data_IF_177672652898
#
_entry.id   IF_177672652898
#
_cell.length_a   1.000
_cell.length_b   1.000
_cell.length_c   1.000
_cell.angle_alpha   90.00
_cell.angle_beta   90.00
_cell.angle_gamma   90.00
#
_symmetry.space_group_name_H-M   'P 1'
#
loop_
_entity.id
_entity.type
_entity.pdbx_description
1 polymer ?
#
# COMPACT_ATOMS: atom_id res chain seq x y z
N UNK A 1 20.71 -1.66 2.62
CA UNK A 1 20.21 -3.01 1.87
C UNK A 1 21.19 -3.32 0.82
N UNK A 2 21.52 -2.59 -0.09
CA UNK A 2 22.31 -3.28 -1.14
C UNK A 2 23.51 -3.70 -0.83
N UNK A 3 24.56 -3.47 -0.34
CA UNK A 3 25.23 -3.80 0.84
C UNK A 3 25.38 -5.23 0.62
N UNK A 4 24.44 -5.50 2.01
CA UNK A 4 23.62 -6.86 2.00
C UNK A 4 23.46 -7.56 0.54
N UNK A 5 23.12 -7.54 0.09
CA UNK A 5 22.64 -8.54 -1.43
C UNK A 5 23.69 -8.42 -2.36
N UNK A 6 24.33 -7.48 -1.99
CA UNK A 6 25.38 -7.69 -2.80
C UNK A 6 26.51 -8.68 -2.28
N UNK A 7 26.79 -8.89 -0.80
CA UNK A 7 27.57 -9.53 -0.17
C UNK A 7 26.78 -10.79 -0.36
N UNK A 8 25.35 -11.35 0.04
CA UNK A 8 25.14 -12.11 -0.31
C UNK A 8 25.13 -13.11 -2.03
N UNK A 9 25.01 -12.09 -2.87
CA UNK A 9 25.45 -12.54 -4.12
C UNK A 9 26.89 -13.27 -4.39
N UNK A 10 27.70 -12.23 -3.83
CA UNK A 10 29.28 -12.89 -3.71
C UNK A 10 29.28 -13.99 -3.28
N UNK A 11 28.83 -13.74 -1.90
CA UNK A 11 29.07 -15.54 -1.50
C UNK A 11 28.35 -16.81 -1.60
N UNK A 12 26.66 -16.52 -2.25
CA UNK A 12 25.89 -17.10 -3.17
C UNK A 12 26.67 -18.00 -4.18
N UNK A 13 27.57 -17.06 -5.06
CA UNK A 13 28.66 -17.52 -6.19
C UNK A 13 29.73 -18.14 -5.96
N UNK A 14 30.70 -18.07 -4.68
CA UNK A 14 31.69 -17.91 -4.50
C UNK A 14 31.83 -20.08 -3.61
N UNK A 15 30.98 -19.68 -2.46
CA UNK A 15 30.96 -20.93 -1.24
C UNK A 15 29.51 -21.41 -1.95
N UNK A 16 28.43 -21.02 -2.71
CA UNK A 16 27.28 -21.94 -3.37
C UNK A 16 26.16 -21.88 -2.28
N UNK A 17 25.05 -22.47 -2.80
CA UNK A 17 23.62 -22.34 -1.80
C UNK A 17 23.89 -24.04 -0.85
N UNK A 18 23.97 -24.15 0.37
CA UNK A 18 24.10 -25.53 0.68
C UNK A 18 23.07 -25.94 1.10
N UNK A 19 22.26 -25.03 1.21
CA UNK A 19 20.30 -25.43 1.68
C UNK A 19 19.56 -26.56 0.93
N UNK A 20 18.47 -26.50 0.92
CA UNK A 20 17.56 -27.72 0.14
C UNK A 20 17.09 -26.82 -1.43
N UNK A 21 17.72 -27.46 -2.32
CA UNK A 21 17.54 -26.53 -3.70
C UNK A 21 16.23 -27.05 -4.09
N UNK A 22 15.13 -25.74 -4.49
CA UNK A 22 13.90 -26.26 -4.76
C UNK A 22 13.83 -26.56 -6.51
N UNK A 23 12.54 -26.77 -6.89
CA UNK A 23 12.57 -27.09 -8.27
C UNK A 23 11.57 -26.53 -8.52
N UNK A 24 10.59 -25.37 -8.03
CA UNK A 24 9.86 -24.37 -8.35
C UNK A 24 9.87 -23.72 -7.29
N UNK A 25 9.64 -21.75 -7.79
CA UNK A 25 9.80 -20.96 -7.22
C UNK A 25 8.85 -19.62 -7.29
N UNK A 26 7.67 -19.39 -6.99
CA UNK A 26 6.54 -18.50 -6.98
C UNK A 26 6.38 -17.37 -6.06
N UNK A 27 6.93 -16.21 -7.01
CA UNK A 27 7.36 -15.17 -6.29
C UNK A 27 6.33 -14.35 -6.65
N UNK A 28 4.83 -13.96 -5.62
CA UNK A 28 3.77 -12.69 -5.42
C UNK A 28 4.50 -11.19 -5.11
N UNK A 29 3.49 -10.52 -5.63
CA UNK A 29 4.36 -9.03 -5.52
C UNK A 29 5.31 -8.68 -6.02
N UNK A 30 6.29 -9.14 -7.05
CA UNK A 30 7.23 -9.09 -7.50
C UNK A 30 7.55 -7.64 -7.07
N UNK A 31 7.00 -6.73 -7.55
CA UNK A 31 7.30 -5.15 -7.66
C UNK A 31 7.60 -4.51 -6.47
N UNK A 32 7.56 -5.21 -5.15
CA UNK A 32 8.24 -5.01 -4.19
C UNK A 32 10.07 -5.50 -3.96
N UNK A 33 9.93 -6.13 -4.81
CA UNK A 33 11.64 -6.32 -4.66
C UNK A 33 12.49 -5.88 -5.73
N UNK A 34 13.60 -5.45 -5.77
CA UNK A 34 14.69 -4.99 -6.26
C UNK A 34 15.06 -5.98 -7.41
N UNK A 35 15.13 -5.60 -8.62
CA UNK A 35 16.15 -6.67 -9.65
C UNK A 35 16.79 -7.30 -8.58
N UNK A 36 17.86 -6.84 -8.17
CA UNK A 36 19.04 -7.46 -7.52
C UNK A 36 18.63 -8.55 -6.51
N UNK A 37 17.78 -8.24 -5.58
CA UNK A 37 16.88 -9.36 -5.13
C UNK A 37 16.31 -10.65 -5.42
N UNK A 38 15.43 -9.82 -6.53
CA UNK A 38 14.89 -10.88 -7.74
C UNK A 38 16.36 -11.85 -8.49
N UNK A 39 17.60 -11.54 -8.36
CA UNK A 39 18.72 -11.95 -9.05
C UNK A 39 18.80 -13.45 -7.86
N UNK A 40 18.91 -13.15 -6.73
CA UNK A 40 19.22 -13.95 -5.89
C UNK A 40 18.64 -15.52 -5.65
N UNK A 41 16.95 -15.64 -6.03
CA UNK A 41 16.54 -16.60 -6.06
C UNK A 41 17.11 -17.89 -7.47
N UNK A 42 18.06 -17.12 -8.37
CA UNK A 42 18.56 -18.28 -9.32
C UNK A 42 19.76 -19.12 -8.05
N UNK A 43 19.54 -18.67 -7.24
CA UNK A 43 20.88 -19.51 -6.85
C UNK A 43 19.98 -20.86 -5.55
N UNK A 44 19.04 -20.66 -5.71
CA UNK A 44 17.74 -21.42 -5.02
C UNK A 44 17.43 -22.70 -5.67
N UNK A 45 17.00 -22.17 -6.74
CA UNK A 45 16.16 -23.30 -8.14
C UNK A 45 17.24 -23.32 -9.32
N UNK A 46 17.33 -24.11 -9.25
CA UNK A 46 18.27 -24.67 -10.82
C UNK A 46 16.80 -24.75 -12.04
N UNK A 47 16.23 -25.21 -11.76
CA UNK A 47 15.41 -25.33 -13.01
C UNK A 47 14.66 -23.84 -13.36
N UNK A 48 16.18 -23.20 -14.53
CA UNK A 48 15.46 -22.39 -15.59
C UNK A 48 14.55 -22.16 -16.37
N UNK A 49 14.09 -23.28 -17.18
CA UNK A 49 13.11 -23.36 -18.20
C UNK A 49 11.76 -23.20 -17.76
N UNK A 50 11.20 -23.84 -16.44
CA UNK A 50 9.68 -23.71 -15.96
C UNK A 50 9.80 -23.61 -14.38
N UNK A 51 11.06 -23.52 -13.60
CA UNK A 51 10.74 -23.29 -12.35
C UNK A 51 10.69 -22.47 -11.32
N UNK A 52 10.12 -21.10 -12.30
CA UNK A 52 9.76 -19.69 -11.76
C UNK A 52 8.80 -19.02 -12.45
N UNK A 53 7.27 -18.66 -11.37
CA UNK A 53 6.71 -17.92 -12.03
C UNK A 53 6.50 -16.48 -11.00
N UNK A 54 6.38 -15.26 -12.14
CA UNK A 54 6.70 -14.05 -11.26
C UNK A 54 4.71 -13.83 -11.58
N UNK A 55 4.81 -12.78 -10.18
CA UNK A 55 3.59 -12.14 -10.05
C UNK A 55 3.31 -11.00 -9.74
N UNK A 56 2.48 -9.99 -9.98
CA UNK A 56 2.51 -8.42 -9.51
C UNK A 56 1.86 -7.56 -10.08
N UNK A 57 1.82 -6.39 -10.07
CA UNK A 57 0.76 -5.45 -10.64
C UNK A 57 2.01 -4.04 -10.59
N UNK A 58 2.51 -3.70 -11.98
CA UNK A 58 3.16 -2.75 -12.04
C UNK A 58 3.06 -1.04 -11.74
N UNK A 59 1.36 -0.91 -11.96
CA UNK A 59 1.08 0.46 -11.23
C UNK A 59 0.70 0.59 -9.49
N UNK A 60 1.06 -0.51 -8.48
CA UNK A 60 1.20 -0.95 -7.23
C UNK A 60 2.70 -0.51 -6.59
N UNK A 61 4.04 -0.07 -7.68
CA UNK A 61 5.23 -0.03 -7.24
C UNK A 61 5.39 1.27 -6.53
N UNK A 62 4.94 1.59 -5.56
CA UNK A 62 5.09 2.35 -4.70
C UNK A 62 6.47 2.85 -3.50
N UNK A 63 7.33 1.39 -3.72
CA UNK A 63 7.97 1.37 -2.72
C UNK A 63 9.13 2.28 -2.72
N UNK A 64 9.81 3.22 -2.53
CA UNK A 64 10.82 4.41 -2.59
C UNK A 64 12.17 3.54 -3.15
N UNK A 65 12.35 3.88 -4.40
CA UNK A 65 13.43 3.75 -5.48
C UNK A 65 13.19 2.43 -6.02
N UNK A 66 12.21 2.09 -5.94
CA UNK A 66 12.08 0.40 -6.42
C UNK A 66 11.15 1.21 -8.25
N UNK A 67 11.77 1.05 -9.13
CA UNK A 67 11.31 1.33 -9.95
C UNK A 67 11.00 -0.23 -11.19
N UNK A 68 9.82 -0.61 -11.20
CA UNK A 68 9.68 -2.09 -12.09
C UNK A 68 8.72 -2.00 -13.40
N UNK A 69 8.99 -2.61 -14.14
CA UNK A 69 8.16 -3.55 -15.21
C UNK A 69 8.70 -5.01 -15.30
N UNK A 70 7.06 -5.78 -15.65
CA UNK A 70 7.51 -7.37 -16.06
C UNK A 70 8.63 -7.26 -17.55
N UNK A 71 8.69 -5.91 -18.25
CA UNK A 71 9.84 -6.29 -19.11
C UNK A 71 11.23 -6.02 -18.53
N UNK A 72 11.60 -5.40 -17.44
CA UNK A 72 12.81 -5.56 -16.99
C UNK A 72 12.71 -7.39 -16.11
N UNK A 73 12.15 -7.86 -15.49
CA UNK A 73 12.14 -9.20 -15.21
C UNK A 73 12.58 -9.82 -16.52
N UNK A 74 11.99 -9.66 -17.44
CA UNK A 74 12.05 -10.95 -18.70
C UNK A 74 13.79 -10.52 -18.93
N UNK A 75 14.11 -9.30 -18.72
CA UNK A 75 15.38 -9.01 -19.25
C UNK A 75 16.49 -9.33 -18.06
N UNK A 76 16.45 -8.88 -17.17
CA UNK A 76 17.23 -10.30 -16.18
C UNK A 76 16.95 -11.31 -16.32
N UNK A 77 15.89 -11.84 -15.98
CA UNK A 77 15.88 -14.01 -16.44
C UNK A 77 16.64 -14.34 -17.24
N UNK A 78 16.89 -13.29 -18.67
CA UNK A 78 17.34 -13.80 -19.88
C UNK A 78 19.42 -13.46 -19.76
N UNK A 79 19.38 -12.78 -19.23
CA UNK A 79 20.35 -12.13 -19.05
C UNK A 79 21.29 -13.12 -17.79
N UNK A 80 20.61 -13.08 -17.07
CA UNK A 80 21.25 -14.04 -15.19
C UNK A 80 20.31 -15.30 -15.21
N UNK A 81 19.38 -15.76 -15.51
CA UNK A 81 19.26 -16.90 -15.33
C UNK A 81 19.48 -17.77 -16.54
N UNK A 82 19.32 -17.63 -17.49
CA UNK A 82 19.54 -18.39 -19.11
C UNK A 82 20.88 -18.51 -19.51
N UNK A 83 21.29 -17.37 -19.55
CA UNK A 83 22.57 -17.09 -20.22
C UNK A 83 24.19 -17.18 -19.29
N UNK A 84 23.76 -17.32 -17.86
CA UNK A 84 24.73 -17.45 -17.26
C UNK A 84 24.87 -18.94 -16.76
N UNK A 85 23.63 -19.97 -16.71
CA UNK A 85 23.52 -21.26 -16.69
C UNK A 85 24.36 -21.93 -17.28
N UNK A 86 24.21 -21.38 -18.90
CA UNK A 86 24.79 -21.60 -20.23
C UNK A 86 26.33 -21.66 -20.52
N UNK A 87 26.97 -21.00 -19.68
CA UNK A 87 28.28 -20.65 -19.78
C UNK A 87 28.90 -21.22 -18.21
N UNK A 88 28.08 -22.24 -17.72
CA UNK A 88 28.60 -23.42 -16.49
C UNK A 88 28.20 -24.89 -17.53
N UNK A 89 27.38 -25.19 -18.19
CA UNK A 89 27.30 -26.27 -18.47
C UNK A 89 28.22 -26.38 -19.92
N UNK A 90 28.91 -26.79 -20.37
CA UNK A 90 29.27 -27.01 -22.02
C UNK A 90 28.89 -28.03 -22.62
N UNK A 91 27.25 -27.05 -23.03
CA UNK A 91 26.64 -28.03 -24.05
C UNK A 91 26.59 -27.59 -24.99
N UNK A 92 27.34 -27.84 -26.36
CA UNK A 92 27.32 -27.31 -27.62
C UNK A 92 25.64 -27.66 -28.04
N UNK A 93 24.96 -28.32 -27.81
CA UNK A 93 23.43 -28.20 -28.15
C UNK A 93 22.37 -26.46 -27.42
N UNK A 94 22.70 -25.25 -28.15
CA UNK A 94 21.98 -24.30 -28.16
C UNK A 94 21.06 -24.58 -28.31
N UNK A 95 19.67 -25.17 -27.31
CA UNK A 95 18.49 -24.90 -27.27
C UNK A 95 18.26 -23.34 -26.77
N UNK A 96 17.44 -22.44 -27.44
CA UNK A 96 17.31 -21.21 -26.84
C UNK A 96 16.36 -20.79 -25.72
N UNK A 97 16.74 -20.43 -24.74
CA UNK A 97 16.01 -20.87 -23.56
C UNK A 97 14.73 -19.89 -23.51
N UNK A 98 13.99 -20.43 -23.53
CA UNK A 98 12.37 -20.10 -23.98
C UNK A 98 11.48 -19.08 -22.49
N UNK A 99 11.61 -17.96 -22.78
CA UNK A 99 10.74 -17.10 -21.84
C UNK A 99 9.45 -16.85 -22.40
N UNK A 100 8.50 -17.54 -21.76
CA UNK A 100 6.93 -17.86 -21.65
C UNK A 100 6.59 -16.48 -21.97
N UNK A 101 5.47 -16.10 -22.76
CA UNK A 101 5.08 -15.33 -22.71
C UNK A 101 4.43 -14.62 -21.83
N UNK A 102 3.70 -13.25 -21.52
CA UNK A 102 3.51 -12.44 -19.91
C UNK A 102 1.80 -13.14 -20.19
N UNK A 103 1.32 -13.82 -19.44
CA UNK A 103 -0.15 -13.85 -18.94
C UNK A 103 -0.84 -12.70 -18.12
N UNK A 104 -1.99 -11.72 -18.97
CA UNK A 104 -2.60 -11.30 -18.25
C UNK A 104 -3.74 -11.77 -17.79
N UNK A 105 -4.68 -11.23 -16.49
CA UNK A 105 -5.69 -11.55 -15.73
C UNK A 105 -6.47 -10.26 -15.87
N UNK A 106 -7.26 -9.74 -16.42
CA UNK A 106 -8.14 -8.71 -16.88
C UNK A 106 -9.53 -8.79 -16.07
N UNK A 107 -10.03 -9.61 -15.37
CA UNK A 107 -11.18 -9.68 -14.49
C UNK A 107 -10.95 -9.54 -13.11
N UNK A 108 -11.75 -8.60 -12.54
CA UNK A 108 -11.76 -8.34 -11.01
C UNK A 108 -13.00 -8.80 -10.69
N UNK A 109 -12.85 -9.38 -9.57
CA UNK A 109 -13.84 -10.18 -8.85
C UNK A 109 -14.31 -9.65 -7.34
N UNK A 110 -13.07 -8.23 -7.10
CA UNK A 110 -13.27 -7.61 -5.96
C UNK A 110 -14.02 -6.36 -6.16
N UNK A 111 -13.68 -5.80 -6.60
CA UNK A 111 -14.20 -4.14 -6.87
C UNK A 111 -14.94 -3.87 -8.00
N UNK A 112 -16.22 -3.24 -8.13
CA UNK A 112 -16.82 -3.11 -9.08
C UNK A 112 -16.69 -1.95 -9.93
N UNK A 113 -17.54 -2.10 -11.27
CA UNK A 113 -17.18 -1.35 -12.63
C UNK A 113 -16.81 0.55 -12.17
N UNK A 114 -17.81 0.59 -11.74
CA UNK A 114 -17.42 2.33 -11.07
C UNK A 114 -16.26 2.92 -10.53
N UNK A 115 -15.39 2.25 -9.75
CA UNK A 115 -14.47 2.60 -9.26
C UNK A 115 -13.28 1.82 -10.74
N UNK A 116 -13.18 0.80 -11.10
CA UNK A 116 -12.22 0.21 -11.62
C UNK A 116 -12.15 1.15 -13.16
N UNK A 117 -13.39 1.66 -13.65
CA UNK A 117 -13.47 3.29 -15.06
C UNK A 117 -12.69 4.29 -14.18
N UNK A 118 -12.76 4.69 -12.86
CA UNK A 118 -11.71 5.51 -12.20
C UNK A 118 -10.60 5.21 -12.25
N UNK A 119 -10.12 4.36 -11.54
CA UNK A 119 -8.47 3.21 -11.76
C UNK A 119 -8.17 3.73 -12.97
N UNK A 120 -8.96 3.13 -14.20
CA UNK A 120 -8.23 3.02 -15.50
C UNK A 120 -7.69 4.59 -16.00
N UNK A 121 -8.65 5.43 -15.43
CA UNK A 121 -8.19 6.75 -15.75
C UNK A 121 -6.95 7.27 -15.42
N UNK A 122 -6.49 6.80 -14.35
CA UNK A 122 -5.05 7.59 -13.68
C UNK A 122 -4.33 6.76 -14.31
N UNK A 123 -4.69 5.25 -14.84
CA UNK A 123 -4.07 4.42 -15.71
C UNK A 123 -3.27 4.80 -16.79
N UNK A 124 -4.61 5.68 -17.19
CA UNK A 124 -4.40 6.48 -19.01
C UNK A 124 -3.14 7.54 -18.98
N UNK A 125 -3.43 8.22 -18.19
CA UNK A 125 -2.61 9.11 -17.44
C UNK A 125 -0.88 8.61 -17.54
N UNK A 126 -0.57 7.98 -16.62
CA UNK A 126 0.71 6.83 -16.85
C UNK A 126 0.91 6.35 -17.95
N UNK A 127 0.21 5.81 -18.69
CA UNK A 127 0.69 5.60 -20.50
C UNK A 127 1.01 6.56 -21.23
N UNK A 128 0.49 7.81 -21.13
CA UNK A 128 0.28 8.73 -21.64
C UNK A 128 1.67 9.43 -21.45
N UNK A 129 2.04 9.85 -19.97
CA UNK A 129 2.77 10.59 -19.65
C UNK A 129 4.24 9.64 -19.13
N UNK A 130 4.33 8.53 -18.69
CA UNK A 130 5.07 7.36 -18.12
C UNK A 130 5.12 6.16 -19.21
N UNK A 131 5.11 6.41 -20.59
CA UNK A 131 5.50 4.79 -20.87
C UNK A 131 6.21 3.85 -21.07
N UNK A 132 7.10 4.24 -20.41
CA UNK A 132 8.26 3.83 -20.14
C UNK A 132 8.35 3.07 -18.36
N UNK A 133 8.03 3.59 -17.51
CA UNK A 133 7.50 2.99 -16.49
C UNK A 133 6.48 2.48 -15.75
N UNK A 134 5.65 1.73 -16.40
CA UNK A 134 4.76 0.63 -16.78
C UNK A 134 4.10 0.38 -17.99
N UNK A 135 4.24 -1.17 -17.56
CA UNK A 135 3.70 -1.90 -18.70
C UNK A 135 1.96 -1.35 -19.00
N UNK A 136 1.91 -1.43 -20.68
CA UNK A 136 0.80 -1.09 -21.09
C UNK A 136 -0.03 -2.53 -21.20
N UNK A 137 -1.22 -2.37 -20.32
CA UNK A 137 -2.07 -3.33 -20.03
C UNK A 137 -3.09 -3.06 -20.46
N UNK A 138 -4.14 -4.56 -20.61
CA UNK A 138 -5.99 -4.12 -21.24
C UNK A 138 -6.23 -3.76 -20.20
N UNK A 139 -7.12 -2.96 -20.04
CA UNK A 139 -8.13 -2.42 -19.13
C UNK A 139 -8.89 -3.52 -18.41
N UNK A 140 -9.01 -3.58 -17.00
CA UNK A 140 -9.74 -4.40 -15.97
C UNK A 140 -11.34 -4.11 -16.37
N UNK A 141 -11.71 -5.19 -16.29
CA UNK A 141 -13.42 -5.27 -16.29
C UNK A 141 -13.80 -6.09 -15.05
N UNK A 142 -14.97 -5.81 -14.84
CA UNK A 142 -15.71 -6.40 -13.61
C UNK A 142 -17.24 -6.95 -13.99
N UNK A 143 -17.50 -7.80 -13.40
CA UNK A 143 -19.16 -8.42 -13.50
C UNK A 143 -20.09 -7.72 -12.62
N UNK A 144 -19.13 -7.32 -11.43
CA UNK A 144 -19.98 -6.26 -10.25
C UNK A 144 -20.31 -4.93 -10.31
N UNK A 145 -21.69 -4.72 -10.68
CA UNK A 145 -21.63 -3.36 -11.00
C UNK A 145 -21.98 -2.65 -9.80
N UNK A 146 -21.87 -1.35 -9.82
CA UNK A 146 -21.34 -0.50 -8.71
C UNK A 146 -21.77 0.79 -9.05
N UNK A 147 -22.10 1.81 -8.28
CA UNK A 147 -22.32 3.50 -8.10
C UNK A 147 -20.64 4.08 -8.80
N UNK A 148 -20.85 5.10 -9.19
CA UNK A 148 -19.70 5.69 -9.83
C UNK A 148 -19.74 6.51 -8.15
N UNK A 149 -17.83 6.79 -7.75
CA UNK A 149 -17.02 7.26 -6.93
C UNK A 149 -17.55 8.72 -6.95
N UNK A 150 -17.67 9.24 -5.34
CA UNK A 150 -18.90 10.38 -5.10
C UNK A 150 -17.22 11.38 -4.77
N UNK A 151 -17.36 12.76 -5.36
CA UNK A 151 -16.82 13.99 -4.90
C UNK A 151 -17.41 14.40 -3.99
N UNK A 152 -17.05 14.98 -2.77
CA UNK A 152 -17.56 15.39 -1.39
C UNK A 152 -17.65 16.80 -1.92
N UNK A 153 -18.06 17.63 -2.35
CA UNK A 153 -17.99 19.18 -2.21
C UNK A 153 -18.17 19.81 -0.76
N UNK A 154 -17.64 20.29 0.05
CA UNK A 154 -17.65 21.20 1.46
C UNK A 154 -18.38 22.39 1.20
N UNK A 155 -18.96 22.77 1.36
CA UNK A 155 -19.94 24.43 0.92
C UNK A 155 -19.36 25.67 1.78
N UNK A 156 -18.48 24.96 3.14
CA UNK A 156 -18.15 26.13 4.02
C UNK A 156 -16.78 26.07 4.43
N UNK A 157 -16.44 26.78 4.93
CA UNK A 157 -14.32 26.90 5.93
C UNK A 157 -14.41 25.42 6.62
N UNK A 158 -15.29 24.67 7.16
CA UNK A 158 -15.19 23.85 7.79
C UNK A 158 -15.41 22.75 7.09
N UNK A 159 -14.00 22.11 7.81
CA UNK A 159 -13.14 20.60 7.19
C UNK A 159 -14.25 19.71 7.09
N UNK A 160 -14.34 19.20 6.09
CA UNK A 160 -15.19 17.72 6.05
C UNK A 160 -15.11 16.77 7.05
N UNK A 161 -13.75 16.80 7.49
CA UNK A 161 -13.34 15.44 8.48
C UNK A 161 -14.47 16.46 9.96
N UNK A 162 -14.60 17.39 9.90
CA UNK A 162 -15.10 17.92 10.95
C UNK A 162 -16.56 17.77 10.88
N UNK A 163 -17.21 17.84 9.73
CA UNK A 163 -18.53 17.56 9.65
C UNK A 163 -19.06 16.20 9.99
N UNK A 164 -17.89 15.12 8.97
CA UNK A 164 -18.03 13.63 9.36
C UNK A 164 -18.53 13.12 11.09
N UNK A 165 -16.82 13.75 11.39
CA UNK A 165 -16.87 13.63 13.02
C UNK A 165 -16.77 14.10 14.45
N UNK A 166 -17.42 15.15 14.32
CA UNK A 166 -17.59 15.94 15.13
C UNK A 166 -18.75 16.49 16.41
N UNK A 167 -20.05 15.85 15.62
CA UNK A 167 -21.42 15.62 16.10
C UNK A 167 -21.74 14.13 16.77
N UNK A 168 -20.78 13.53 17.20
CA UNK A 168 -21.15 12.39 17.74
C UNK A 168 -19.91 12.32 18.84
N UNK A 169 -19.95 13.09 20.07
CA UNK A 169 -19.68 12.60 21.67
C UNK A 169 -20.29 11.39 22.10
N UNK A 170 -19.71 10.44 22.16
CA UNK A 170 -20.38 9.63 23.48
C UNK A 170 -21.66 9.41 23.70
N UNK A 171 -23.34 9.08 22.59
CA UNK A 171 -24.56 9.63 23.04
C UNK A 171 -24.51 8.24 23.50
N UNK A 172 -24.31 7.27 24.63
CA UNK A 172 -24.77 5.94 25.38
C UNK A 172 -23.42 5.07 25.61
N UNK A 173 -22.22 5.52 25.16
CA UNK A 173 -21.29 4.68 25.60
C UNK A 173 -20.66 3.92 23.96
N UNK A 174 -21.31 4.04 23.07
CA UNK A 174 -21.14 3.92 22.04
C UNK A 174 -20.13 4.37 20.94
N UNK A 175 -18.76 4.30 20.52
CA UNK A 175 -18.50 5.02 19.73
C UNK A 175 -18.61 4.96 18.39
N UNK A 176 -19.62 6.48 18.12
CA UNK A 176 -20.13 6.72 16.29
C UNK A 176 -19.16 6.95 15.23
N UNK A 177 -18.81 6.37 14.32
CA UNK A 177 -17.73 6.55 13.46
C UNK A 177 -17.68 5.46 12.26
N UNK A 178 -16.51 5.45 11.80
CA UNK A 178 -16.73 4.55 10.97
C UNK A 178 -16.50 2.97 11.09
N UNK A 179 -16.95 2.19 10.21
CA UNK A 179 -16.79 0.50 10.68
C UNK A 179 -15.73 0.16 10.58
N UNK A 180 -15.31 -1.26 10.60
CA UNK A 180 -14.27 -2.17 10.43
C UNK A 180 -13.65 -2.23 9.23
N UNK A 181 -15.03 -2.29 8.32
CA UNK A 181 -14.25 -2.08 6.78
C UNK A 181 -14.46 -0.88 6.46
N UNK A 182 -14.28 0.36 6.69
CA UNK A 182 -14.44 1.71 6.18
C UNK A 182 -13.12 2.37 6.64
N UNK A 183 -12.22 2.87 5.86
CA UNK A 183 -11.16 3.45 6.06
C UNK A 183 -10.96 4.95 5.22
N UNK A 184 -10.45 5.91 6.30
CA UNK A 184 -9.79 7.00 5.62
C UNK A 184 -8.06 7.03 5.20
N UNK A 185 -7.96 7.07 4.36
CA UNK A 185 -7.01 6.82 3.22
C UNK A 185 -6.14 8.79 3.01
N UNK A 186 -4.96 8.46 3.74
CA UNK A 186 -4.66 10.17 3.41
C UNK A 186 -2.90 9.72 2.42
N UNK A 187 -2.22 10.74 1.74
CA UNK A 187 -0.90 10.38 1.06
C UNK A 187 0.57 10.44 1.75
N UNK A 188 0.41 10.45 2.96
CA UNK A 188 1.52 9.87 4.00
C UNK A 188 1.47 10.33 5.20
N UNK A 189 2.57 10.40 6.04
CA UNK A 189 2.15 10.34 7.49
C UNK A 189 1.92 11.68 8.47
N UNK A 190 2.81 12.74 7.87
CA UNK A 190 2.15 14.10 8.12
C UNK A 190 0.78 14.41 8.20
N UNK A 191 0.19 14.11 7.23
CA UNK A 191 -1.52 14.26 7.17
C UNK A 191 -2.21 13.04 7.83
N UNK A 192 -1.91 12.25 8.11
CA UNK A 192 -1.92 10.95 9.03
C UNK A 192 -1.84 11.47 10.29
N UNK A 193 -0.83 12.28 10.47
CA UNK A 193 -0.78 12.47 12.22
C UNK A 193 -1.41 14.00 12.85
N UNK A 194 -2.03 14.59 11.51
CA UNK A 194 -2.81 15.71 11.41
C UNK A 194 -4.60 15.37 11.48
N UNK A 195 -4.58 14.47 11.10
CA UNK A 195 -6.42 14.27 10.70
C UNK A 195 -6.64 12.97 11.97
N UNK A 196 -5.63 12.49 12.30
CA UNK A 196 -5.80 11.82 13.76
C UNK A 196 -6.17 12.41 14.91
N UNK A 197 -5.92 13.83 15.01
CA UNK A 197 -6.27 15.11 16.55
C UNK A 197 -7.60 14.50 16.25
N UNK A 198 -8.01 14.84 14.81
CA UNK A 198 -9.40 15.15 14.60
C UNK A 198 -10.62 14.27 14.94
N UNK A 199 -9.81 13.21 14.49
CA UNK A 199 -10.93 11.68 14.31
C UNK A 199 -10.88 10.99 15.56
N UNK A 200 -9.77 11.16 15.97
CA UNK A 200 -9.50 10.02 17.21
C UNK A 200 -9.46 8.48 16.90
N UNK A 201 -10.15 7.81 17.73
CA UNK A 201 -9.80 6.44 17.62
C UNK A 201 -11.61 6.14 16.76
N UNK A 202 -11.96 7.29 16.12
CA UNK A 202 -13.84 6.95 15.56
C UNK A 202 -13.74 6.20 13.88
N UNK A 203 -12.08 6.08 13.52
CA UNK A 203 -12.24 5.36 12.45
C UNK A 203 -10.62 4.66 12.31
N UNK A 204 -10.55 4.10 11.16
CA UNK A 204 -9.48 3.30 10.42
C UNK A 204 -8.69 4.66 9.95
N UNK A 205 -7.56 4.99 9.96
CA UNK A 205 -6.50 6.59 9.18
C UNK A 205 -5.12 5.45 8.90
N UNK A 206 -4.94 5.23 7.30
CA UNK A 206 -4.03 5.07 7.00
C UNK A 206 -3.20 5.79 6.28
N UNK A 207 -2.00 5.95 5.81
CA UNK A 207 -1.51 6.25 4.69
C UNK A 207 -1.33 5.01 3.57
N UNK A 208 -1.05 5.54 2.34
CA UNK A 208 -0.88 4.48 1.13
C UNK A 208 -0.23 3.94 1.11
N UNK A 209 1.11 3.90 1.90
CA UNK A 209 1.80 2.79 2.19
C UNK A 209 1.16 1.70 3.12
N UNK A 210 0.46 1.96 3.99
CA UNK A 210 0.14 0.81 4.89
C UNK A 210 -1.46 0.59 4.15
N UNK A 211 -1.94 0.81 3.67
CA UNK A 211 -2.80 0.29 3.01
C UNK A 211 -2.60 -0.35 2.02
N UNK A 212 -1.26 -0.52 1.44
CA UNK A 212 -1.07 -1.57 0.34
C UNK A 212 -1.00 -2.85 1.11
N UNK A 213 -1.89 -4.01 0.10
CA UNK A 213 -2.25 -5.30 0.40
C UNK A 213 -3.50 -5.48 1.11
N UNK A 214 -3.94 -4.54 1.74
CA UNK A 214 -5.21 -4.75 2.24
C UNK A 214 -6.33 -3.71 1.26
N UNK A 215 -7.91 -4.58 1.50
CA UNK A 215 -8.71 -3.78 1.12
C UNK A 215 -9.74 -3.18 1.99
N UNK A 216 -10.66 -2.32 1.72
CA UNK A 216 -11.83 -2.51 2.78
C UNK A 216 -13.00 -2.16 1.44
N UNK A 217 -14.59 -1.96 2.17
CA UNK A 217 -15.81 -1.97 1.21
C UNK A 217 -15.64 -0.74 1.22
N UNK A 218 -15.36 0.37 2.19
CA UNK A 218 -15.31 2.05 2.03
C UNK A 218 -13.96 2.87 2.14
N UNK A 219 -13.93 3.49 1.19
CA UNK A 219 -12.81 4.46 1.35
C UNK A 219 -13.00 5.74 1.34
N UNK A 220 -12.56 6.87 2.29
CA UNK A 220 -12.31 7.89 1.93
C UNK A 220 -11.32 8.55 1.79
N UNK A 221 -10.78 9.04 0.37
CA UNK A 221 -9.53 9.36 0.44
C UNK A 221 -9.54 10.94 0.53
N UNK A 222 -8.73 11.54 1.62
CA UNK A 222 -8.68 12.52 2.08
C UNK A 222 -7.67 13.45 2.28
N UNK A 223 -7.78 14.30 1.23
CA UNK A 223 -6.52 15.77 0.98
C UNK A 223 -5.46 15.00 0.31
N UNK A 224 -5.40 13.91 -0.74
CA UNK A 224 -4.74 13.57 -1.23
C UNK A 224 -3.71 14.62 -1.98
N UNK A 225 -4.49 15.23 -3.19
CA UNK A 225 -3.88 16.54 -3.75
C UNK A 225 -3.63 17.64 -2.87
N UNK A 226 -4.15 18.01 -1.89
CA UNK A 226 -3.47 19.16 -0.66
C UNK A 226 -2.40 18.77 -0.22
N UNK A 227 -2.12 17.64 0.33
CA UNK A 227 -0.98 17.62 0.55
C UNK A 227 0.19 16.66 0.01
N UNK A 228 0.09 16.60 -1.42
CA UNK A 228 0.78 16.02 -2.79
C UNK A 228 2.44 17.18 -2.44
N UNK A 229 3.39 17.07 -2.78
CA UNK A 229 4.16 17.88 -3.06
C UNK A 229 4.27 18.91 -4.24
N UNK A 230 3.33 17.58 -5.45
CA UNK A 230 2.79 18.36 -6.64
C UNK A 230 2.44 19.66 -6.79
N UNK A 231 1.54 20.51 -6.07
CA UNK A 231 1.18 21.23 -6.01
C UNK A 231 0.44 21.64 -7.37
N UNK A 232 0.25 22.78 -7.93
CA UNK A 232 0.39 23.17 -8.97
C UNK A 232 0.38 22.90 -10.63
N UNK A 233 1.50 21.74 -10.02
CA UNK A 233 2.01 20.59 -11.54
C UNK A 233 0.83 19.78 -11.97
N UNK A 234 -0.38 19.23 -10.93
CA UNK A 234 -1.00 18.70 -11.38
C UNK A 234 -2.05 19.37 -12.71
N UNK A 235 -1.36 20.36 -12.98
CA UNK A 235 -2.14 21.41 -14.23
C UNK A 235 -2.28 20.86 -15.67
N UNK A 236 -0.56 19.81 -15.46
CA UNK A 236 -0.64 19.03 -16.94
C UNK A 236 -1.56 18.29 -17.17
N UNK A 237 -2.17 17.29 -16.52
CA UNK A 237 -3.65 16.76 -17.22
C UNK A 237 -4.67 17.57 -17.74
N UNK A 238 -4.73 18.63 -17.84
CA UNK A 238 -5.17 19.92 -18.62
C UNK A 238 -4.66 19.83 -20.37
N UNK A 239 -2.77 19.32 -19.96
CA UNK A 239 -2.66 18.76 -21.53
C UNK A 239 -3.17 17.28 -22.41
N UNK A 240 -3.50 16.49 -21.32
CA UNK A 240 -4.03 15.31 -21.29
C UNK A 240 -5.47 15.13 -22.04
N UNK A 241 -6.06 16.33 -21.22
CA UNK A 241 -7.50 16.66 -21.60
C UNK A 241 -7.68 17.00 -22.89
N UNK A 242 -6.98 17.71 -23.49
CA UNK A 242 -7.12 18.70 -24.37
C UNK A 242 -6.51 17.80 -25.41
N UNK A 243 -6.03 16.77 -25.46
CA UNK A 243 -5.28 16.20 -26.67
C UNK A 243 -6.61 14.54 -26.84
N UNK A 244 -7.23 15.00 -25.65
CA UNK A 244 -8.51 14.00 -25.81
C UNK A 244 -9.84 14.19 -26.38
N UNK A 245 -9.54 15.77 -26.20
CA UNK A 245 -11.00 16.95 -26.98
C UNK A 245 -11.46 17.29 -25.90
N UNK A 246 -11.49 17.27 -24.66
CA UNK A 246 -12.02 17.50 -23.25
C UNK A 246 -12.19 19.12 -23.05
N UNK A 247 -11.56 19.32 -23.98
CA UNK A 247 -10.83 21.20 -23.18
C UNK A 247 -11.11 21.70 -24.60
N UNK A 248 -11.45 22.90 -24.11
CA UNK A 248 -11.56 24.00 -25.65
C UNK A 248 -9.94 24.46 -25.53
N UNK A 249 -9.80 25.33 -26.49
CA UNK A 249 -8.34 26.01 -26.68
C UNK A 249 -7.98 27.03 -26.51
N UNK A 250 -8.98 27.60 -25.46
CA UNK A 250 -8.84 28.79 -24.59
C UNK A 250 -7.78 28.85 -23.39
N UNK A 251 -7.68 27.33 -22.75
CA UNK A 251 -6.86 27.20 -21.58
C UNK A 251 -5.50 27.41 -21.43
N UNK A 252 -5.04 28.53 -20.49
CA UNK A 252 -2.93 27.91 -20.36
C UNK A 252 -2.86 26.90 -19.34
N UNK A 253 -2.36 25.72 -19.53
CA UNK A 253 -1.73 25.13 -19.24
C UNK A 253 -0.31 24.42 -19.46
N UNK A 254 0.32 23.98 -18.23
CA UNK A 254 1.85 24.14 -18.31
C UNK A 254 2.38 22.18 -19.21
N UNK A 255 3.18 22.56 -20.17
CA UNK A 255 3.48 20.99 -20.92
C UNK A 255 3.91 20.27 -20.19
N UNK A 256 3.95 18.94 -20.42
CA UNK A 256 4.41 18.05 -19.75
C UNK A 256 6.40 17.81 -20.02
N UNK A 257 7.14 17.31 -19.14
CA UNK A 257 8.20 17.57 -19.18
C UNK A 257 8.89 16.38 -18.23
N UNK A 258 9.30 15.10 -18.63
CA UNK A 258 9.78 13.81 -17.83
C UNK A 258 10.78 14.75 -16.49
N UNK A 259 11.79 15.66 -16.98
CA UNK A 259 12.49 15.82 -16.19
C UNK A 259 12.32 17.11 -14.97
N UNK A 260 10.93 17.44 -15.58
CA UNK A 260 10.20 18.84 -14.63
C UNK A 260 9.35 17.79 -13.50
N UNK A 261 8.34 17.24 -14.16
CA UNK A 261 7.36 16.26 -13.28
C UNK A 261 7.67 14.59 -13.39
N UNK A 262 8.68 14.35 -12.87
CA UNK A 262 9.06 13.12 -12.62
C UNK A 262 8.84 12.29 -11.20
N UNK A 263 7.72 13.25 -10.80
CA UNK A 263 6.91 13.51 -9.22
C UNK A 263 5.85 12.70 -9.53
N UNK A 264 5.32 13.41 -10.64
CA UNK A 264 3.78 12.90 -10.94
C UNK A 264 3.32 11.53 -11.63
N UNK A 265 4.72 10.48 -11.71
CA UNK A 265 4.39 9.22 -11.67
C UNK A 265 4.44 8.53 -10.55
N UNK A 266 5.06 9.10 -9.36
CA UNK A 266 5.28 8.41 -8.08
C UNK A 266 3.60 8.49 -7.40
N UNK A 267 3.17 9.68 -7.71
CA UNK A 267 1.50 10.38 -7.00
C UNK A 267 0.60 9.83 -7.88
N UNK A 268 0.72 9.78 -9.35
CA UNK A 268 -0.33 9.05 -9.97
C UNK A 268 -0.43 7.16 -9.17
N UNK A 269 0.90 6.42 -8.95
CA UNK A 269 0.85 5.05 -8.67
C UNK A 269 0.40 5.36 -7.24
N UNK A 270 0.51 6.15 -6.61
CA UNK A 270 0.18 6.37 -5.19
C UNK A 270 -1.36 6.26 -5.23
N UNK A 271 -2.47 7.30 -6.13
CA UNK A 271 -3.76 7.77 -6.49
C UNK A 271 -4.19 6.06 -6.61
N UNK A 272 -3.53 5.66 -7.49
CA UNK A 272 -4.22 4.38 -8.26
C UNK A 272 -4.38 2.95 -7.50
N UNK A 273 -3.16 3.27 -6.25
CA UNK A 273 -2.93 2.29 -4.80
C UNK A 273 -4.38 2.82 -4.13
N UNK A 274 -4.22 3.69 -4.13
CA UNK A 274 -5.69 4.08 -2.85
C UNK A 274 -6.78 3.93 -3.18
N UNK A 275 -7.26 4.16 -4.96
CA UNK A 275 -8.52 3.67 -5.34
C UNK A 275 -8.92 2.61 -5.33
N UNK A 276 -7.67 2.00 -5.59
CA UNK A 276 -8.10 0.20 -6.05
C UNK A 276 -8.00 -0.62 -4.35
N UNK A 277 -7.86 -0.09 -3.35
CA UNK A 277 -8.20 -0.49 -2.25
C UNK A 277 -9.60 -0.66 -1.98
N UNK A 278 -10.57 0.32 -2.43
CA UNK A 278 -12.08 0.02 -2.29
C UNK A 278 -12.66 -1.06 -3.00
N UNK A 279 -13.81 -1.41 -2.47
CA UNK A 279 -14.30 -2.94 -2.85
C UNK A 279 -16.08 -2.21 -3.74
N UNK A 280 -16.66 -1.21 -2.81
CA UNK A 280 -17.79 -0.82 -2.99
C UNK A 280 -18.03 0.87 -2.54
N UNK A 281 -17.90 1.63 -1.84
CA UNK A 281 -17.76 2.96 -2.44
C UNK A 281 -16.59 3.89 -1.85
N UNK A 282 -16.20 4.57 -2.97
CA UNK A 282 -15.14 5.39 -3.00
C UNK A 282 -15.80 7.10 -2.78
N UNK A 283 -15.12 7.70 -1.91
CA UNK A 283 -15.62 9.13 -1.62
C UNK A 283 -14.08 10.16 -1.65
N UNK A 284 -14.25 11.05 -2.15
CA UNK A 284 -12.71 11.62 -2.26
C UNK A 284 -13.41 13.27 -1.81
N UNK A 285 -12.50 13.61 -1.35
CA UNK A 285 -12.54 14.77 -0.73
C UNK A 285 -11.24 15.74 -0.33
N UNK A 286 -11.30 16.46 -0.70
CA UNK A 286 -10.00 17.57 -0.61
C UNK A 286 -10.02 19.11 -0.11
N UNK A 287 -9.52 19.41 0.78
CA UNK A 287 -9.86 21.10 1.16
C UNK A 287 -9.31 21.95 0.31
N UNK A 288 -7.77 21.86 -0.53
CA UNK A 288 -7.27 22.68 -1.37
C UNK A 288 -8.16 22.66 -2.36
N UNK A 289 -9.15 22.88 -2.83
CA UNK A 289 -9.77 22.84 -4.20
C UNK A 289 -8.92 23.19 -5.62
N UNK A 290 -8.15 24.31 -5.56
CA UNK A 290 -7.22 24.55 -6.41
C UNK A 290 -6.44 23.58 -7.33
N UNK A 291 -5.97 22.66 -6.43
CA UNK A 291 -4.83 21.79 -5.92
C UNK A 291 -5.40 20.71 -6.65
N UNK A 292 -6.74 20.22 -6.69
CA UNK A 292 -7.51 19.00 -6.88
C UNK A 292 -8.41 19.31 -8.45
N UNK A 293 -8.59 20.38 -8.81
CA UNK A 293 -9.21 20.83 -9.79
C UNK A 293 -8.53 20.18 -11.14
N UNK A 294 -7.40 20.12 -11.68
CA UNK A 294 -7.01 19.71 -12.97
C UNK A 294 -7.54 18.09 -12.78
N UNK A 295 -7.11 16.87 -11.90
CA UNK A 295 -7.86 15.79 -11.49
C UNK A 295 -9.03 15.91 -11.68
N UNK A 296 -10.07 16.57 -10.73
CA UNK A 296 -11.23 16.69 -10.73
C UNK A 296 -11.80 17.19 -11.54
N UNK A 297 -11.50 18.04 -12.72
CA UNK A 297 -12.07 18.51 -14.21
C UNK A 297 -12.17 17.36 -14.93
N UNK A 298 -10.73 16.37 -15.24
CA UNK A 298 -10.71 15.38 -15.90
C UNK A 298 -11.85 14.23 -15.45
N UNK A 299 -12.08 13.69 -14.07
CA UNK A 299 -12.60 12.71 -13.87
C UNK A 299 -14.49 13.17 -13.97
N UNK A 300 -14.72 14.40 -13.61
CA UNK A 300 -16.36 14.94 -14.36
C UNK A 300 -16.93 14.87 -15.85
N UNK A 301 -15.46 15.65 -16.53
CA UNK A 301 -15.49 15.38 -17.92
C UNK A 301 -15.73 13.97 -18.50
N UNK A 302 -15.14 13.39 -18.06
CA UNK A 302 -15.14 11.47 -18.02
C UNK A 302 -16.72 11.31 -17.80
N UNK A 303 -17.38 11.88 -17.30
CA UNK A 303 -18.24 11.25 -16.23
C UNK A 303 -17.96 9.96 -15.39
N UNK A 304 -16.58 10.10 -14.31
CA UNK A 304 -16.52 8.99 -14.23
C UNK A 304 -16.71 9.09 -12.62
N UNK A 305 -17.60 10.45 -11.71
CA UNK A 305 -17.38 10.46 -10.76
C UNK A 305 -18.82 11.05 -10.86
N UNK A 306 -19.31 11.25 -9.35
CA UNK A 306 -20.48 11.81 -8.70
C UNK A 306 -20.42 12.96 -8.14
N UNK A 307 -20.44 14.33 -8.04
CA UNK A 307 -20.62 15.19 -7.16
C UNK A 307 -21.77 15.64 -6.62
N UNK A 308 -21.32 15.38 -4.82
CA UNK A 308 -22.59 15.70 -3.81
C UNK A 308 -21.96 16.45 -2.73
N UNK A 309 -22.80 17.59 -2.14
CA UNK A 309 -22.63 18.35 -1.42
C UNK A 309 -22.72 17.61 0.26
N UNK A 310 -21.43 17.74 0.86
CA UNK A 310 -21.49 16.79 2.26
C UNK A 310 -22.31 17.68 3.50
N UNK A 311 -23.70 16.99 3.66
CA UNK A 311 -25.08 17.40 4.56
C UNK A 311 -24.51 16.47 5.40
N UNK A 312 -25.69 16.79 6.90
CA UNK A 312 -25.81 15.52 7.54
C UNK A 312 -26.03 14.26 7.31
N UNK A 313 -27.04 13.98 6.71
CA UNK A 313 -27.57 12.79 6.58
C UNK A 313 -26.61 12.49 5.72
N UNK A 314 -25.98 12.48 4.50
CA UNK A 314 -24.44 11.94 3.88
C UNK A 314 -23.84 11.53 4.99
N UNK A 315 -23.31 12.00 5.58
CA UNK A 315 -22.13 11.94 7.22
C UNK A 315 -22.83 11.16 7.43
N UNK A 316 -24.05 10.59 8.02
CA UNK A 316 -24.78 9.72 8.64
C UNK A 316 -24.51 8.47 8.12
N UNK A 317 -25.01 8.69 6.60
CA UNK A 317 -24.99 7.19 5.79
C UNK A 317 -23.91 7.04 5.55
N UNK A 318 -22.17 7.35 5.76
CA UNK A 318 -21.20 7.05 5.48
C UNK A 318 -20.72 6.40 6.69
N UNK A 319 -21.20 6.47 8.05
CA UNK A 319 -21.16 5.44 8.68
C UNK A 319 -21.68 4.45 8.87
N UNK A 320 -21.41 3.26 9.03
CA UNK A 320 -21.34 1.27 9.09
C UNK A 320 -21.05 1.33 10.25
N UNK A 321 -21.91 1.01 11.03
CA UNK A 321 -21.85 0.20 12.38
C UNK A 321 -20.90 -1.43 11.89
N UNK A 322 -20.02 -1.47 12.65
CA UNK A 322 -19.81 -3.19 12.81
C UNK A 322 -19.76 -3.85 13.95
N UNK A 323 -19.66 -5.33 13.80
CA UNK A 323 -19.80 -6.08 15.39
C UNK A 323 -18.32 -5.91 15.62
N UNK A 324 -17.94 -6.57 16.63
CA UNK A 324 -16.59 -7.01 18.09
C UNK A 324 -16.06 -7.86 17.18
N UNK A 325 -16.50 -8.72 16.24
CA UNK A 325 -15.61 -10.11 15.54
C UNK A 325 -15.15 -9.32 14.28
N UNK A 326 -16.03 -8.54 13.90
CA UNK A 326 -15.63 -7.49 12.36
C UNK A 326 -14.32 -6.82 12.53
N UNK A 327 -14.81 -6.11 13.93
CA UNK A 327 -13.08 -5.48 14.31
C UNK A 327 -11.99 -6.29 14.87
N UNK A 328 -12.13 -7.82 15.19
CA UNK A 328 -11.41 -8.34 15.91
C UNK A 328 -10.70 -8.80 14.60
N UNK A 329 -11.42 -9.67 13.57
CA UNK A 329 -10.68 -9.95 12.02
C UNK A 329 -10.29 -8.72 11.67
N UNK A 330 -10.09 -7.22 11.40
CA UNK A 330 -9.55 -6.71 10.75
C UNK A 330 -8.67 -6.29 11.73
N UNK A 331 -8.45 -6.21 12.93
CA UNK A 331 -7.30 -5.84 14.16
C UNK A 331 -6.26 -7.21 13.64
N UNK A 332 -6.64 -8.47 12.98
CA UNK A 332 -5.36 -9.29 12.72
C UNK A 332 -5.07 -8.78 11.68
N UNK A 333 -5.71 -8.88 10.70
CA UNK A 333 -5.07 -8.44 9.39
C UNK A 333 -3.96 -7.14 9.52
N UNK A 334 -4.13 -5.96 10.27
CA UNK A 334 -3.79 -5.45 10.44
C UNK A 334 -2.54 -5.53 11.29
N UNK A 335 -2.51 -6.43 11.98
CA UNK A 335 -1.24 -6.98 12.63
C UNK A 335 -0.38 -8.05 11.93
N UNK A 336 -0.70 -8.68 11.10
CA UNK A 336 0.15 -8.95 9.75
C UNK A 336 0.74 -8.32 8.71
N UNK A 337 -0.08 -6.78 8.60
CA UNK A 337 0.58 -5.85 7.38
C UNK A 337 1.69 -4.86 8.48
N UNK A 338 2.19 -5.62 9.82
CA UNK A 338 2.66 -4.62 11.06
C UNK A 338 2.01 -3.20 11.54
N UNK A 339 0.78 -3.20 11.22
CA UNK A 339 0.37 -1.81 11.22
C UNK A 339 -0.58 -1.98 13.19
N UNK A 340 0.26 -1.90 13.93
CA UNK A 340 0.45 -2.33 15.11
C UNK A 340 -0.67 -1.68 16.00
N UNK A 341 -0.81 -0.01 15.73
CA UNK A 341 -1.55 0.81 16.37
C UNK A 341 -2.96 0.85 15.76
N UNK A 342 -3.22 0.65 14.58
CA UNK A 342 -4.66 0.17 14.11
C UNK A 342 -5.05 -1.24 14.44
N UNK A 343 -4.55 -1.67 14.78
CA UNK A 343 -4.64 -3.17 15.25
C UNK A 343 -4.96 -3.16 16.55
N UNK A 344 -4.13 -2.60 17.36
CA UNK A 344 -4.69 -2.05 18.55
C UNK A 344 -6.30 -1.35 18.72
N UNK A 345 -6.11 -0.67 17.73
CA UNK A 345 -7.58 0.17 18.13
C UNK A 345 -8.50 -0.52 17.50
N UNK A 346 -8.56 -1.69 16.46
CA UNK A 346 -9.54 -2.76 16.52
C UNK A 346 -10.08 -3.81 17.24
N UNK A 347 -8.94 -4.40 18.51
CA UNK A 347 -9.11 -4.94 19.18
C UNK A 347 -9.78 -4.60 20.35
N UNK A 348 -9.45 -3.21 20.90
CA UNK A 348 -9.99 -2.22 21.83
C UNK A 348 -11.54 -2.46 21.31
N UNK A 349 -11.99 -1.95 20.34
CA UNK A 349 -13.19 -2.01 19.99
C UNK A 349 -13.98 -3.04 19.93
N UNK A 350 -13.00 -4.51 19.26
CA UNK A 350 -13.62 -5.77 19.59
C UNK A 350 -13.79 -6.33 20.98
N UNK A 351 -13.25 -5.18 21.79
CA UNK A 351 -13.27 -5.84 23.47
C UNK A 351 -12.39 -6.70 23.71
N UNK A 352 -11.53 -7.48 23.05
CA UNK A 352 -10.71 -8.47 22.91
C UNK A 352 -9.19 -8.24 23.15
N UNK A 353 -9.14 -8.38 24.61
CA UNK A 353 -7.99 -7.83 25.63
C UNK A 353 -6.67 -8.97 25.49
N UNK A 354 -6.51 -9.96 24.86
CA UNK A 354 -5.63 -10.59 24.78
C UNK A 354 -5.28 -10.42 23.12
N UNK A 355 -5.74 -9.90 21.80
CA UNK A 355 -5.66 -8.83 20.61
C UNK A 355 -4.92 -7.63 21.03
N UNK A 356 -5.26 -6.83 22.25
CA UNK A 356 -5.18 -5.72 22.11
C UNK A 356 -3.88 -5.82 22.49
N UNK A 357 -3.01 -6.52 23.78
CA UNK A 357 -1.91 -6.87 24.12
C UNK A 357 -1.24 -7.31 23.49
N UNK A 358 -1.03 -8.06 22.56
CA UNK A 358 -0.45 -9.08 21.48
C UNK A 358 0.05 -7.53 20.76
N UNK A 359 -1.01 -6.85 20.03
CA UNK A 359 -0.86 -5.83 19.04
C UNK A 359 0.34 -4.84 19.52
N UNK A 360 0.15 -4.47 21.15
CA UNK A 360 0.67 -3.47 22.08
C UNK A 360 2.27 -3.47 21.68
N UNK A 361 2.34 -5.21 22.03
CA UNK A 361 3.74 -5.79 22.52
C UNK A 361 4.36 -5.78 21.15
N UNK A 362 4.06 -5.93 19.93
CA UNK A 362 4.46 -6.23 18.73
C UNK A 362 4.95 -4.85 18.40
N UNK A 363 4.03 -3.67 18.95
CA UNK A 363 4.59 -2.10 18.48
C UNK A 363 5.28 -1.27 19.30
N UNK A 364 5.50 -1.72 20.41
CA UNK A 364 6.50 -1.62 21.52
C UNK A 364 8.33 -2.55 21.00
N UNK A 365 8.26 -3.81 20.60
CA UNK A 365 9.26 -4.40 19.98
C UNK A 365 9.43 -3.57 18.83
N UNK A 366 8.89 -3.18 17.59
CA UNK A 366 8.97 -2.31 16.66
C UNK A 366 9.60 -1.07 16.62
N UNK A 367 9.08 -0.24 17.95
CA UNK A 367 9.15 1.00 17.85
C UNK A 367 11.00 0.83 18.90
N UNK A 368 10.97 -0.17 19.39
CA UNK A 368 12.58 -0.64 19.95
C UNK A 368 13.83 -0.48 19.26
N UNK A 369 13.56 -1.47 18.38
CA UNK A 369 14.28 -2.02 17.12
C UNK A 369 14.24 -0.99 16.32
N UNK A 370 13.87 0.08 15.69
CA UNK A 370 13.86 1.32 15.48
C UNK A 370 15.10 2.49 16.40
N UNK A 371 14.50 2.47 17.57
CA UNK A 371 14.84 3.67 18.31
C UNK A 371 16.41 2.95 18.70
N UNK A 372 16.90 1.89 18.85
CA UNK A 372 18.35 0.90 19.46
C UNK A 372 19.34 2.09 19.20
N UNK A 373 19.70 2.46 17.64
CA UNK A 373 20.75 3.11 16.93
C UNK A 373 20.41 4.83 17.42
N UNK A 374 19.70 5.14 17.82
CA UNK A 374 19.12 6.54 18.25
C UNK A 374 18.46 7.05 19.61
N UNK A 375 18.07 5.96 20.27
CA UNK A 375 18.04 6.48 21.38
C UNK A 375 17.79 4.99 22.91
N UNK A 376 18.91 4.56 23.02
CA UNK A 376 19.29 2.84 23.72
C UNK A 376 18.53 3.04 24.39
N UNK A 377 18.27 3.91 25.40
CA UNK A 377 17.44 3.96 26.88
C UNK A 377 16.06 4.00 26.31
N UNK A 378 15.63 4.60 25.32
CA UNK A 378 14.06 4.56 25.06
C UNK A 378 13.47 3.27 24.29
N UNK A 379 14.69 2.52 23.88
CA UNK A 379 14.90 1.12 23.14
C UNK A 379 14.46 0.12 23.94
N UNK A 380 15.60 0.54 24.44
CA UNK A 380 15.36 -0.76 26.25
C UNK A 380 14.00 -0.45 26.62
N UNK A 381 13.81 0.44 27.05
CA UNK A 381 12.36 0.82 28.06
C UNK A 381 11.15 0.31 27.06
N UNK A 382 10.90 0.23 26.10
CA UNK A 382 9.91 -0.40 25.25
C UNK A 382 10.52 -1.87 25.21
N UNK A 383 11.61 -2.22 24.98
CA UNK A 383 11.13 -3.71 25.13
C UNK A 383 11.42 -4.12 26.27
N UNK A 384 11.55 -4.09 26.83
CA UNK A 384 11.29 -4.23 28.25
C UNK A 384 9.52 -4.67 28.69
N UNK A 385 9.37 -3.19 28.00
CA UNK A 385 7.34 -3.34 28.03
C UNK A 385 6.47 -4.30 27.35
N UNK A 386 7.64 -4.30 26.26
CA UNK A 386 6.94 -5.47 25.02
C UNK A 386 7.18 -7.45 25.89
N UNK A 387 8.63 -7.21 26.31
CA UNK A 387 8.71 -8.45 26.88
C UNK A 387 7.88 -8.83 27.76
N UNK A 388 7.38 -7.97 28.74
CA UNK A 388 6.20 -7.98 29.94
C UNK A 388 4.87 -8.27 29.76
N UNK A 389 4.61 -7.60 28.62
CA UNK A 389 3.13 -7.81 28.08
C UNK A 389 3.40 -9.19 26.73
N UNK A 390 4.65 -9.68 26.92
CA UNK A 390 4.15 -10.79 25.68
C UNK A 390 4.17 -12.03 26.79
N UNK A 391 5.00 -11.90 28.14
CA UNK A 391 5.00 -12.99 28.88
C UNK A 391 3.70 -12.82 29.75
N UNK A 392 2.83 -11.37 30.02
CA UNK A 392 1.93 -11.63 30.69
C UNK A 392 0.71 -12.26 29.60
N UNK A 393 0.71 -12.51 28.09
CA UNK A 393 -0.24 -13.84 27.23
C UNK A 393 0.40 -14.54 27.04
N UNK A 394 1.48 -15.20 27.37
CA UNK A 394 1.57 -16.64 27.18
C UNK A 394 2.64 -16.24 26.18
N UNK A 395 3.26 -15.89 25.39
CA UNK A 395 4.30 -15.54 24.58
C UNK A 395 5.59 -16.28 24.46
N UNK A 396 5.70 -17.11 25.22
CA UNK A 396 7.12 -16.86 25.64
C UNK A 396 8.43 -17.12 24.66
N UNK A 397 8.00 -17.54 23.80
CA UNK A 397 9.42 -17.25 22.86
C UNK A 397 9.78 -15.66 22.54
N UNK A 398 8.50 -14.46 22.36
CA UNK A 398 8.92 -13.38 21.72
C UNK A 398 8.96 -12.58 23.43
N UNK A 399 8.58 -12.97 24.13
CA UNK A 399 9.06 -12.86 25.54
C UNK A 399 10.83 -12.73 25.75
N UNK A 400 11.21 -13.92 25.41
CA UNK A 400 12.54 -14.65 25.92
C UNK A 400 13.31 -13.82 24.63
N UNK A 401 12.93 -13.56 23.60
CA UNK A 401 13.66 -12.91 22.64
C UNK A 401 14.29 -11.07 22.97
N UNK A 402 12.69 -10.89 23.42
CA UNK A 402 13.18 -9.43 23.90
C UNK A 402 13.94 -9.42 25.11
N UNK A 403 14.08 -10.07 26.23
CA UNK A 403 14.81 -10.13 27.27
C UNK A 403 15.85 -10.53 26.97
N UNK A 404 16.39 -11.13 26.18
CA UNK A 404 17.83 -11.42 25.19
C UNK A 404 18.69 -10.44 24.90
N UNK A 405 17.84 -9.57 23.71
CA UNK A 405 18.45 -8.58 23.48
C UNK A 405 19.02 -7.47 24.47
N UNK A 406 18.00 -7.63 25.42
CA UNK A 406 18.48 -6.62 26.69
C UNK A 406 19.90 -7.27 27.95
N UNK A 407 20.15 -8.23 27.30
CA UNK A 407 20.78 -8.80 27.94
C UNK A 407 20.44 -9.43 29.78
N UNK A 408 18.88 -9.61 29.79
CA UNK A 408 18.35 -10.03 30.75
C UNK A 408 18.22 -11.56 30.57
N UNK A 409 19.27 -12.69 30.64
CA UNK A 409 19.07 -14.06 30.75
C UNK A 409 18.53 -14.74 31.04
N UNK A 410 18.50 -14.34 32.73
CA UNK A 410 17.63 -15.29 33.37
C UNK A 410 16.36 -14.91 33.56
N UNK A 411 15.75 -13.70 33.05
CA UNK A 411 14.24 -13.47 32.95
C UNK A 411 14.02 -14.27 31.31
N UNK A 412 14.80 -14.18 30.36
CA UNK A 412 14.60 -14.97 29.53
C UNK A 412 14.71 -16.54 29.42
N UNK A 413 15.22 -16.98 30.18
CA UNK A 413 15.13 -18.51 30.74
C UNK A 413 13.76 -18.51 31.56
N UNK A 414 13.42 -17.77 32.31
CA UNK A 414 12.16 -18.24 33.33
C UNK A 414 10.70 -17.67 32.06
N UNK A 415 10.86 -16.96 31.12
CA UNK A 415 9.67 -16.66 30.41
C UNK A 415 9.63 -18.28 29.47
N UNK A 416 9.77 -19.45 29.68
CA UNK A 416 9.85 -20.90 29.53
C UNK A 416 9.03 -21.77 30.56
N UNK A 417 9.37 -21.37 31.38
CA UNK A 417 8.79 -22.29 32.82
C UNK A 417 7.49 -21.60 33.16
#
# INVERSE_FOLDING_TARGET
>A
MADLVINLHRRLQNEGYEGRIMDFVYIDEVQDLTMRQIALFKHICKNVNEGFVFCGDTAQTIARGIDFRFEDIRSLYYNEFLLESKCKENDEKGGKGQISKSFHLSQNFRTHDGVLRLAQSVMDLLYRFFPSFVDILSPETSLIYGEAPILLESDNEENAITRIFSNHGNVGGQMVGFGAEQVILVRDDAAKDEILKCVGKQALVLNIVECKGLEFQDVLLYNFFGSSPLKSQWRVVYEYMKEQGLLDASWSFPTFKQAKHNILCSELKQLYVAITRTRQRLWICENEQELSKPMFNYWKKKCLVQVRKLDDSLAQAMQVASSPEEWKKRGYKLLEQCNYVMATMCFERAHDIYGEKLAKAFGLRAEADRLDGLNPERASTARRQAAEIFYSIGKAEHAADCFYMLKEYEKAGISFL
#
